data_IF_180558098616
#
_entry.id   IF_180558098616
#
_cell.length_a   1.000
_cell.length_b   1.000
_cell.length_c   1.000
_cell.angle_alpha   90.00
_cell.angle_beta   90.00
_cell.angle_gamma   90.00
#
_symmetry.space_group_name_H-M   'P 1'
#
loop_
_entity.id
_entity.type
_entity.pdbx_description
1 polymer ?
#
# COMPACT_ATOMS: atom_id res chain seq x y z
N UNK A 1 5.78 -8.73 -3.23
CA UNK A 1 6.16 -8.02 -1.93
C UNK A 1 6.40 -7.03 -1.83
N UNK A 2 8.01 -6.72 -2.71
CA UNK A 2 8.27 -5.50 -2.51
C UNK A 2 7.40 -4.16 -1.87
N UNK A 3 6.17 -4.01 -3.18
CA UNK A 3 5.21 -2.78 -3.16
C UNK A 3 4.73 -2.58 -1.59
N UNK A 4 4.00 -3.90 -1.21
CA UNK A 4 3.83 -3.61 0.70
C UNK A 4 4.74 -3.31 1.49
N UNK A 5 5.89 -3.54 1.47
CA UNK A 5 7.05 -3.06 2.46
C UNK A 5 7.30 -1.56 2.15
N UNK A 6 6.90 -1.15 0.62
CA UNK A 6 7.32 0.15 0.58
C UNK A 6 5.98 1.06 0.74
N UNK A 7 4.95 0.81 0.97
CA UNK A 7 3.60 1.43 1.35
C UNK A 7 3.93 1.37 2.97
N UNK A 8 4.19 0.09 3.98
CA UNK A 8 4.45 -0.17 5.40
C UNK A 8 5.71 0.98 5.58
N UNK A 9 6.47 1.54 4.88
CA UNK A 9 7.83 2.26 4.68
C UNK A 9 7.13 3.57 4.99
N UNK A 10 6.09 4.22 4.21
CA UNK A 10 5.35 5.40 4.90
C UNK A 10 4.87 5.89 6.02
N UNK A 11 4.14 4.39 6.78
CA UNK A 11 3.78 4.40 7.69
C UNK A 11 5.04 4.44 9.09
N UNK A 12 5.51 3.53 9.02
CA UNK A 12 6.79 3.44 10.06
C UNK A 12 8.12 3.78 10.00
N UNK A 13 8.28 5.02 8.75
CA UNK A 13 9.80 4.94 8.58
C UNK A 13 9.28 6.44 8.72
N UNK A 14 9.70 7.55 9.44
CA UNK A 14 9.25 9.12 9.63
C UNK A 14 10.46 9.87 8.53
N UNK A 15 11.29 8.89 7.75
CA UNK A 15 12.17 9.96 6.96
C UNK A 15 12.05 9.49 5.89
N UNK A 16 10.88 8.91 5.47
CA UNK A 16 10.85 8.91 4.19
C UNK A 16 9.91 10.15 3.05
N UNK A 17 10.04 10.49 2.57
CA UNK A 17 9.36 12.00 1.98
C UNK A 17 8.38 11.52 0.98
N UNK A 18 8.56 10.20 0.42
CA UNK A 18 6.92 9.63 -0.74
C UNK A 18 7.64 8.36 -0.90
N UNK A 19 6.48 7.60 -1.07
CA UNK A 19 6.62 6.24 -1.42
C UNK A 19 5.91 6.10 -3.09
N UNK A 20 6.74 5.09 -4.08
CA UNK A 20 6.01 4.60 -5.28
C UNK A 20 6.10 3.13 -4.84
N UNK A 21 4.93 2.19 -4.97
CA UNK A 21 4.88 1.06 -4.73
C UNK A 21 3.84 0.36 -5.85
N UNK A 22 4.60 -0.82 -6.10
CA UNK A 22 3.82 -1.91 -7.19
C UNK A 22 3.12 -3.20 -6.60
N UNK A 23 2.52 -3.69 -6.94
CA UNK A 23 1.83 -4.57 -7.05
C UNK A 23 1.79 -5.30 -5.65
N UNK A 24 0.98 -4.83 -4.59
CA UNK A 24 1.24 -5.13 -2.89
C UNK A 24 0.55 -4.09 -2.15
N UNK A 25 0.13 -4.61 -1.03
CA UNK A 25 -0.33 -4.19 0.16
C UNK A 25 -0.06 -4.74 1.32
N UNK A 26 0.35 -3.78 2.99
CA UNK A 26 0.80 -4.48 3.76
C UNK A 26 -0.59 -5.34 4.23
N UNK A 27 -0.55 -6.11 5.17
CA UNK A 27 -1.59 -6.70 6.23
C UNK A 27 -1.16 -5.23 7.21
N UNK A 28 -2.75 -4.88 7.39
CA UNK A 28 -2.93 -4.19 8.55
C UNK A 28 -2.23 -4.29 10.47
N UNK A 29 -2.13 -5.83 10.45
CA UNK A 29 -1.13 -6.28 11.78
C UNK A 29 0.08 -5.17 11.36
N UNK A 30 1.05 -4.96 10.13
CA UNK A 30 2.00 -5.20 9.97
C UNK A 30 2.04 -3.47 9.89
N UNK A 31 1.22 -2.28 8.99
CA UNK A 31 1.37 -1.10 8.97
C UNK A 31 -0.08 -0.63 8.22
N UNK A 32 -1.62 -0.30 9.19
CA UNK A 32 -2.00 0.64 8.76
C UNK A 32 -1.70 1.38 7.87
N UNK A 33 -2.42 1.31 6.61
CA UNK A 33 -2.57 1.52 5.36
C UNK A 33 -2.76 3.76 5.71
N UNK A 34 -4.04 3.21 6.27
CA UNK A 34 -4.35 4.64 6.26
C UNK A 34 -3.89 6.03 7.89
N UNK A 35 -2.75 5.31 8.26
CA UNK A 35 -1.78 5.66 8.96
C UNK A 35 -0.52 6.03 8.07
N UNK A 36 -0.35 6.18 6.99
CA UNK A 36 0.77 6.59 6.10
C UNK A 36 1.09 8.53 6.34
N UNK A 37 2.22 8.22 7.06
CA UNK A 37 2.73 9.81 6.97
C UNK A 37 3.31 10.39 5.46
N UNK A 38 3.70 9.73 4.76
CA UNK A 38 4.10 10.20 3.35
C UNK A 38 3.67 9.53 2.62
N UNK A 39 3.25 10.45 1.31
CA UNK A 39 2.64 10.38 0.30
C UNK A 39 2.76 9.29 -0.65
N UNK A 40 1.86 8.12 -0.94
CA UNK A 40 1.99 7.02 -1.68
C UNK A 40 1.37 6.97 -2.98
N UNK A 41 1.82 6.73 -4.18
CA UNK A 41 1.29 6.46 -5.68
C UNK A 41 1.21 4.94 -5.49
N UNK A 42 0.19 4.28 -5.34
CA UNK A 42 0.61 2.70 -5.83
C UNK A 42 -0.58 2.20 -7.21
N UNK A 43 0.46 1.77 -7.80
CA UNK A 43 0.73 0.75 -9.37
C UNK A 43 -0.47 -0.64 -9.00
N UNK A 44 -0.93 -0.87 -9.55
CA UNK A 44 -1.72 -2.44 -9.86
C UNK A 44 -2.02 -2.47 -11.13
N UNK A 45 -2.30 -3.61 -11.46
CA UNK A 45 -2.03 -4.23 -12.60
C UNK A 45 -4.02 -4.31 -13.03
N UNK A 46 -4.69 -4.67 -13.63
CA UNK A 46 -5.98 -4.17 -14.46
C UNK A 46 -5.94 -5.99 -14.70
N UNK A 47 -5.36 -6.71 -14.99
CA UNK A 47 -5.17 -7.52 -15.62
C UNK A 47 -4.26 -8.85 -14.05
N UNK A 48 -4.29 -8.46 -13.10
CA UNK A 48 -3.22 -9.12 -12.03
C UNK A 48 -4.53 -9.38 -11.00
N UNK A 49 -4.92 -10.37 -11.17
CA UNK A 49 -5.66 -12.09 -10.27
C UNK A 49 -5.33 -12.11 -9.07
N UNK A 50 -4.42 -11.71 -8.51
CA UNK A 50 -4.23 -12.41 -7.13
C UNK A 50 -4.78 -11.16 -5.96
N UNK A 51 -5.84 -12.05 -5.75
CA UNK A 51 -7.06 -11.11 -4.51
C UNK A 51 -6.47 -10.91 -3.42
N UNK A 52 -6.54 -10.11 -3.01
CA UNK A 52 -6.16 -9.27 -1.44
C UNK A 52 -4.66 -8.65 -1.72
N UNK A 53 -3.64 -9.19 -1.95
CA UNK A 53 -2.05 -8.81 -1.73
C UNK A 53 -1.84 -7.95 -2.89
N UNK A 54 -2.33 -8.28 -4.22
CA UNK A 54 -2.20 -7.24 -5.33
C UNK A 54 -3.47 -6.57 -5.95
N UNK A 55 -4.56 -6.34 -4.77
CA UNK A 55 -5.87 -6.16 -5.48
C UNK A 55 -6.40 -4.77 -5.48
N UNK A 56 -6.35 -4.02 -6.28
CA UNK A 56 -6.46 -2.62 -6.26
C UNK A 56 -7.86 -2.37 -5.24
N UNK A 57 -9.25 -3.11 -5.34
CA UNK A 57 -10.34 -2.76 -4.52
C UNK A 57 -9.88 -2.77 -3.02
N UNK A 58 -8.81 -3.53 -2.42
CA UNK A 58 -8.11 -3.89 -1.21
C UNK A 58 -7.68 -2.83 -0.74
N UNK A 59 -6.43 -2.28 -2.32
CA UNK A 59 -5.53 -0.96 -1.62
C UNK A 59 -6.78 0.44 -1.69
N UNK A 60 -7.79 0.46 -2.18
CA UNK A 60 -8.60 1.48 -1.95
C UNK A 60 -9.63 1.68 -1.05
N UNK A 61 -9.72 0.43 -0.16
CA UNK A 61 -10.09 0.34 1.31
C UNK A 61 -9.46 0.33 2.47
N UNK A 62 -8.14 0.06 2.14
CA UNK A 62 -6.83 0.34 3.37
C UNK A 62 -6.39 1.42 3.18
N UNK A 63 -6.68 2.09 2.60
CA UNK A 63 -6.53 3.55 2.76
C UNK A 63 -7.68 4.50 2.52
N UNK A 64 -8.99 4.01 3.04
CA UNK A 64 -10.14 4.49 3.36
C UNK A 64 -10.78 5.63 2.52
N UNK A 65 -10.21 4.92 1.19
CA UNK A 65 -11.33 5.58 0.00
C UNK A 65 -12.43 4.64 -0.27
N UNK A 66 -13.57 5.63 -0.11
CA UNK A 66 -14.92 4.90 -0.65
C UNK A 66 -15.08 4.66 -1.55
#
# INVERSE_FOLDING_TARGET
>A
MGGAISIASSVLVPQVDAVAAFYGIPSSKLADSAQAKAPVQAHFGELDHFVGFSDVTVCHSSFGFD
#
